data_IF_921013977758
#
_entry.id   IF_921013977758
#
_cell.length_a   1.000
_cell.length_b   1.000
_cell.length_c   1.000
_cell.angle_alpha   90.00
_cell.angle_beta   90.00
_cell.angle_gamma   90.00
#
_symmetry.space_group_name_H-M   'P 1'
#
loop_
_entity.id
_entity.type
_entity.pdbx_description
1 polymer ?
#
# COMPACT_ATOMS: atom_id res chain seq x y z
N UNK A 1 1.64 -20.35 -27.93
CA UNK A 1 1.60 -19.81 -26.99
C UNK A 1 2.89 -18.58 -27.49
N UNK A 2 3.45 -18.43 -28.14
CA UNK A 2 4.60 -17.60 -28.25
C UNK A 2 4.68 -15.85 -28.54
N UNK A 3 3.02 -16.01 -29.52
CA UNK A 3 2.67 -14.54 -29.71
C UNK A 3 2.24 -13.89 -28.17
N UNK A 4 1.91 -14.17 -27.73
CA UNK A 4 1.17 -13.85 -26.51
C UNK A 4 2.32 -12.97 -25.48
N UNK A 5 3.34 -12.90 -25.10
CA UNK A 5 4.59 -12.14 -24.51
C UNK A 5 5.21 -11.08 -25.70
N UNK A 6 4.99 -10.94 -26.76
CA UNK A 6 5.01 -10.47 -27.96
C UNK A 6 4.45 -8.84 -27.69
N UNK A 7 3.14 -9.29 -28.15
CA UNK A 7 2.04 -7.98 -27.80
C UNK A 7 1.39 -7.46 -26.43
N UNK A 8 2.01 -7.92 -25.26
CA UNK A 8 2.06 -7.92 -23.80
C UNK A 8 3.33 -6.86 -23.84
N UNK A 9 4.06 -6.47 -24.59
CA UNK A 9 5.51 -5.68 -24.90
C UNK A 9 5.00 -3.87 -25.71
N UNK A 10 4.53 -4.63 -26.48
CA UNK A 10 3.87 -3.44 -27.43
C UNK A 10 2.75 -2.63 -26.90
N UNK A 11 2.38 -3.34 -26.54
CA UNK A 11 0.90 -3.11 -25.62
C UNK A 11 1.07 -1.99 -24.47
N UNK A 12 2.61 -2.47 -23.74
CA UNK A 12 2.70 -2.27 -22.58
C UNK A 12 3.47 -0.50 -22.99
N UNK A 13 3.81 -0.76 -24.23
CA UNK A 13 4.82 0.35 -24.86
C UNK A 13 3.84 1.57 -25.45
N UNK A 14 2.66 1.29 -25.55
CA UNK A 14 1.58 2.30 -26.18
C UNK A 14 0.85 2.56 -25.29
N UNK A 15 0.73 1.45 -24.27
CA UNK A 15 -0.61 2.04 -23.54
C UNK A 15 0.20 2.67 -21.86
N UNK A 16 1.82 2.10 -21.89
CA UNK A 16 1.87 2.51 -20.32
C UNK A 16 1.87 1.38 -19.78
N UNK A 17 2.61 1.60 -18.52
CA UNK A 17 2.45 0.56 -17.07
C UNK A 17 0.96 0.14 -16.72
N UNK A 18 0.38 -1.25 -17.39
CA UNK A 18 -0.95 -1.78 -17.23
C UNK A 18 -1.84 -1.63 -15.55
N UNK A 19 -0.98 -1.10 -14.90
CA UNK A 19 -1.17 -0.26 -13.33
C UNK A 19 -2.28 1.01 -13.51
N UNK A 20 -2.88 1.61 -14.81
CA UNK A 20 -2.61 3.00 -14.65
C UNK A 20 -3.81 3.08 -15.85
N UNK A 21 -3.83 1.54 -16.39
CA UNK A 21 -4.73 1.23 -17.46
C UNK A 21 -6.20 0.30 -16.75
N UNK A 22 -6.20 0.15 -15.76
CA UNK A 22 -7.05 -1.13 -14.93
C UNK A 22 -7.89 -0.34 -13.98
N UNK A 23 -9.17 -0.52 -14.25
CA UNK A 23 -10.16 0.08 -13.56
C UNK A 23 -9.91 -0.81 -11.68
N UNK A 24 -8.93 -1.94 -11.37
CA UNK A 24 -9.45 -2.57 -9.97
C UNK A 24 -8.76 -1.37 -9.21
N UNK A 25 -8.03 -0.52 -8.75
CA UNK A 25 -7.54 0.21 -8.00
C UNK A 25 -8.83 1.33 -7.90
N UNK A 26 -9.47 2.14 -8.60
CA UNK A 26 -10.50 2.55 -8.29
C UNK A 26 -12.38 2.24 -8.01
N UNK A 27 -11.90 1.01 -8.73
CA UNK A 27 -13.65 -0.14 -7.98
C UNK A 27 -13.26 -0.76 -6.54
N UNK A 28 -12.30 -0.93 -5.99
CA UNK A 28 -11.86 -1.49 -4.94
C UNK A 28 -11.90 -0.12 -4.16
N UNK A 29 -10.84 1.06 -4.46
CA UNK A 29 -11.46 2.42 -3.47
C UNK A 29 -13.33 2.96 -3.19
N UNK A 30 -14.29 2.68 -4.76
CA UNK A 30 -15.36 2.68 -4.19
C UNK A 30 -16.13 1.52 -3.42
N UNK A 31 -15.64 0.35 -3.77
CA UNK A 31 -16.04 -0.83 -2.74
C UNK A 31 -15.82 -0.06 -1.62
N UNK A 32 -14.67 0.69 -0.71
CA UNK A 32 -14.39 0.48 0.44
C UNK A 32 -15.14 1.87 0.95
N UNK A 33 -16.09 2.78 0.30
CA UNK A 33 -16.17 3.85 0.30
C UNK A 33 -17.59 3.53 0.60
N UNK A 34 -18.43 2.41 -0.14
CA UNK A 34 -19.16 2.25 -0.13
C UNK A 34 -19.67 1.33 1.02
N UNK A 35 -18.90 0.82 1.65
CA UNK A 35 -18.71 0.25 3.19
C UNK A 35 -18.99 1.59 4.10
N UNK A 36 -18.91 2.47 3.95
CA UNK A 36 -18.99 3.22 4.91
C UNK A 36 -20.49 4.46 5.10
N UNK A 37 -20.91 4.04 3.92
CA UNK A 37 -22.35 4.66 4.01
C UNK A 37 -23.30 3.53 4.97
N UNK A 38 -23.38 3.93 6.14
CA UNK A 38 -24.04 3.86 7.22
C UNK A 38 -25.81 4.37 6.89
N UNK A 39 -25.48 5.76 6.82
CA UNK A 39 -26.62 6.57 6.45
C UNK A 39 -26.85 6.49 5.08
N UNK A 40 -28.02 6.27 4.86
CA UNK A 40 -27.95 6.23 3.41
C UNK A 40 -28.88 7.79 2.73
N UNK A 41 -29.73 8.36 4.04
CA UNK A 41 -30.61 9.67 3.87
C UNK A 41 -29.04 10.58 3.53
N UNK A 42 -27.85 10.72 4.14
CA UNK A 42 -26.66 11.68 4.06
C UNK A 42 -25.52 10.48 3.67
N UNK A 43 -25.37 10.36 2.36
CA UNK A 43 -24.06 9.54 2.29
C UNK A 43 -22.74 9.89 2.49
N UNK A 44 -22.97 11.16 1.80
CA UNK A 44 -21.22 12.19 2.15
C UNK A 44 -20.59 11.98 3.85
N UNK A 45 -21.43 12.56 4.13
CA UNK A 45 -21.85 12.50 5.52
C UNK A 45 -21.27 11.43 6.69
N UNK A 46 -22.12 10.30 6.35
CA UNK A 46 -21.90 8.95 6.54
C UNK A 46 -20.51 8.55 6.26
N UNK A 47 -19.74 8.75 4.82
CA UNK A 47 -18.47 8.50 4.73
C UNK A 47 -17.40 9.32 5.27
N UNK A 48 -17.70 10.45 5.52
CA UNK A 48 -16.77 11.57 6.13
C UNK A 48 -16.43 11.17 7.71
N UNK A 49 -17.48 10.86 8.38
CA UNK A 49 -17.52 10.58 9.67
C UNK A 49 -16.93 9.49 9.71
N UNK A 50 -16.87 7.91 9.16
CA UNK A 50 -16.27 6.98 8.83
C UNK A 50 -15.07 7.07 8.78
N UNK A 51 -14.83 7.97 7.53
CA UNK A 51 -13.16 7.80 7.65
C UNK A 51 -12.37 8.58 8.31
N UNK A 52 -12.77 9.50 8.99
CA UNK A 52 -12.36 10.41 10.39
C UNK A 52 -12.46 9.58 11.53
N UNK A 53 -13.42 8.64 11.72
CA UNK A 53 -13.05 7.56 12.62
C UNK A 53 -12.11 6.71 12.17
N UNK A 54 -11.57 5.92 11.26
CA UNK A 54 -10.57 5.21 10.60
C UNK A 54 -9.05 6.08 11.05
N UNK A 55 -9.15 7.15 10.25
CA UNK A 55 -7.77 8.05 10.81
C UNK A 55 -7.45 8.60 11.93
N UNK A 56 -8.41 8.74 12.79
CA UNK A 56 -8.21 8.41 14.02
C UNK A 56 -7.55 7.19 15.31
N UNK A 57 -8.61 6.10 14.56
CA UNK A 57 -8.11 4.91 14.80
C UNK A 57 -6.54 4.41 14.46
N UNK A 58 -5.68 5.02 13.41
CA UNK A 58 -4.93 4.76 12.63
C UNK A 58 -3.68 5.86 13.29
N UNK A 59 -4.06 6.92 14.00
CA UNK A 59 -3.09 7.76 14.57
C UNK A 59 -3.18 6.95 15.89
N UNK A 60 -3.97 6.97 16.50
CA UNK A 60 -4.02 6.20 17.84
C UNK A 60 -2.99 4.44 18.18
N UNK A 61 -2.76 4.23 16.84
CA UNK A 61 -2.35 2.63 16.92
C UNK A 61 -0.86 2.64 16.58
N UNK A 62 -0.79 3.55 15.88
CA UNK A 62 1.44 3.59 15.37
C UNK A 62 1.20 4.93 14.48
N UNK A 63 1.67 6.00 14.95
CA UNK A 63 2.64 7.04 13.98
C UNK A 63 3.52 5.70 12.96
N UNK A 64 2.79 5.47 11.58
CA UNK A 64 3.45 4.93 10.33
C UNK A 64 3.39 5.70 9.58
N UNK A 65 4.54 6.77 9.30
CA UNK A 65 4.38 7.58 8.23
C UNK A 65 4.13 7.36 6.88
N UNK A 66 3.48 6.14 7.02
CA UNK A 66 2.98 5.49 5.40
C UNK A 66 2.11 4.78 5.68
N UNK A 67 0.28 5.26 4.90
CA UNK A 67 -0.79 4.65 5.08
C UNK A 67 -0.46 2.77 4.76
N UNK A 68 -1.35 2.32 5.91
CA UNK A 68 -0.86 0.57 4.76
C UNK A 68 -2.01 0.45 3.85
N UNK A 69 -0.87 0.36 2.73
CA UNK A 69 -1.41 -0.20 1.25
C UNK A 69 -1.73 -1.56 1.33
N UNK A 70 -3.29 -1.29 1.66
CA UNK A 70 -4.35 -2.40 1.41
C UNK A 70 -3.88 -3.74 3.15
N UNK A 71 -5.03 -4.54 3.25
CA UNK A 71 -4.83 -5.13 4.46
C UNK A 71 -4.19 -6.26 3.71
N UNK A 72 -3.38 -7.13 4.58
CA UNK A 72 -2.13 -7.77 3.85
C UNK A 72 -3.21 -9.43 4.21
N UNK A 73 -3.12 -10.16 3.13
CA UNK A 73 -3.58 -11.55 2.61
C UNK A 73 -3.13 -12.61 3.24
N UNK A 74 -3.49 -13.35 4.62
CA UNK A 74 -3.24 -14.33 5.11
C UNK A 74 -2.74 -13.49 6.71
N UNK A 75 -2.05 -14.73 7.43
CA UNK A 75 -1.53 -14.71 9.27
C UNK A 75 -0.12 -13.99 9.35
N UNK A 76 0.14 -12.94 9.93
CA UNK A 76 1.08 -12.73 9.85
C UNK A 76 1.83 -12.87 11.32
N UNK A 77 2.83 -13.32 11.51
CA UNK A 77 3.92 -13.43 12.59
C UNK A 77 4.85 -12.30 12.67
N UNK A 78 4.42 -11.24 13.17
CA UNK A 78 5.26 -10.18 13.58
C UNK A 78 6.55 -10.85 15.03
N UNK A 79 7.58 -10.81 13.82
CA UNK A 79 8.51 -10.93 15.11
C UNK A 79 9.14 -9.27 15.55
N UNK A 80 9.27 -8.94 16.66
CA UNK A 80 9.81 -7.45 17.11
C UNK A 80 10.76 -7.66 17.53
N UNK A 81 12.19 -7.07 16.45
CA UNK A 81 13.95 -6.77 16.32
C UNK A 81 13.84 -6.20 17.81
N UNK A 82 14.11 -6.54 18.61
CA UNK A 82 15.38 -5.39 19.79
C UNK A 82 15.89 -4.45 19.56
N UNK A 83 16.39 -3.57 19.80
CA UNK A 83 17.08 -2.41 19.33
C UNK A 83 18.63 -2.91 18.85
N UNK A 84 19.16 -3.91 19.63
CA UNK A 84 20.94 -4.18 19.67
C UNK A 84 20.73 -5.14 17.30
N UNK A 85 19.44 -5.98 17.55
CA UNK A 85 19.01 -6.37 16.08
C UNK A 85 18.95 -5.46 14.85
N UNK A 86 17.94 -4.07 15.46
CA UNK A 86 17.85 -3.04 14.65
C UNK A 86 19.33 -2.41 14.39
N UNK A 87 20.25 -2.41 14.91
CA UNK A 87 21.69 -1.74 14.82
C UNK A 87 22.30 -2.43 14.37
N UNK A 88 22.83 -3.88 14.29
CA UNK A 88 23.32 -4.67 13.69
C UNK A 88 22.58 -4.62 12.04
N UNK A 89 21.33 -4.78 11.68
CA UNK A 89 20.73 -4.86 10.52
C UNK A 89 20.91 -3.60 9.47
N UNK A 90 21.06 -2.17 10.20
CA UNK A 90 21.27 -0.93 10.14
C UNK A 90 22.70 -0.95 9.04
N UNK A 91 23.27 -1.23 10.31
CA UNK A 91 25.43 -1.66 10.28
C UNK A 91 25.60 -2.38 8.57
N UNK A 92 24.89 -3.45 9.19
CA UNK A 92 24.87 -4.88 7.62
C UNK A 92 24.79 -3.82 6.88
N UNK A 93 23.41 -3.58 6.26
CA UNK A 93 23.22 -2.31 5.02
C UNK A 93 24.32 -1.24 4.71
N UNK A 94 24.64 -0.66 5.40
CA UNK A 94 25.19 0.63 5.15
C UNK A 94 26.68 0.00 4.63
N UNK A 95 27.16 -1.55 4.86
CA UNK A 95 28.23 -2.04 4.72
C UNK A 95 28.55 -2.88 3.77
N UNK A 96 27.16 -3.47 3.14
CA UNK A 96 27.25 -4.67 1.79
C UNK A 96 26.41 -3.86 1.49
N UNK A 97 25.63 -2.81 0.78
CA UNK A 97 24.99 -2.07 -0.24
C UNK A 97 25.65 -1.39 -1.22
N UNK A 98 26.49 -1.07 -1.66
CA UNK A 98 26.45 -0.71 -2.85
C UNK A 98 25.72 0.51 -3.22
N UNK A 99 24.33 0.32 -3.27
CA UNK A 99 23.34 1.17 -3.37
C UNK A 99 23.41 2.33 -2.73
N UNK A 100 23.92 2.30 -1.58
CA UNK A 100 23.74 3.26 -0.55
C UNK A 100 24.75 4.25 -0.14
N UNK A 101 26.38 3.50 -0.96
CA UNK A 101 27.30 4.43 -1.18
C UNK A 101 26.99 5.99 -1.37
N UNK A 102 25.90 6.61 -2.49
CA UNK A 102 25.62 7.84 -3.05
C UNK A 102 25.24 8.09 -1.70
N UNK A 103 24.44 7.77 -0.74
CA UNK A 103 23.61 8.68 0.56
C UNK A 103 24.26 8.92 1.52
N UNK A 104 25.70 7.97 1.98
CA UNK A 104 26.65 7.67 3.04
C UNK A 104 27.59 9.12 3.44
#
# INVERSE_FOLDING_TARGET
MVHLIVHLVEDAKLGGPAQYRWMYPIERYLGKLKSYVRNKAQPEGSIAESYMAEEHYISSSASTLFPPVGKPFGSFTYFSLSAKEKLQAHRHILTNCAQVDPFL
#
